data_IF_565579197449
#
_entry.id   IF_565579197449
#
_cell.length_a   1.000
_cell.length_b   1.000
_cell.length_c   1.000
_cell.angle_alpha   90.00
_cell.angle_beta   90.00
_cell.angle_gamma   90.00
#
_symmetry.space_group_name_H-M   'P 1'
#
loop_
_entity.id
_entity.type
_entity.pdbx_description
1 polymer ?
2 water ?
#
# COMPACT_ATOMS: atom_id res chain seq x y z
N UNK A 31 -36.64 -8.72 -0.45
CA UNK A 31 -37.72 -8.33 -1.34
C UNK A 31 -37.22 -7.32 -2.38
N UNK A 32 -36.34 -6.40 -1.96
CA UNK A 32 -35.61 -5.51 -2.88
C UNK A 32 -34.13 -5.63 -2.56
N UNK A 33 -33.31 -5.98 -3.55
CA UNK A 33 -31.88 -6.11 -3.33
C UNK A 33 -31.10 -5.11 -4.19
N UNK A 34 -30.12 -4.46 -3.57
CA UNK A 34 -29.44 -3.30 -4.13
C UNK A 34 -27.93 -3.48 -4.05
N UNK A 35 -27.26 -3.20 -5.16
CA UNK A 35 -25.81 -3.04 -5.28
C UNK A 35 -25.49 -1.57 -5.43
N UNK A 36 -24.47 -1.09 -4.74
CA UNK A 36 -24.08 0.32 -4.84
C UNK A 36 -22.72 0.35 -5.50
N UNK A 37 -22.70 0.68 -6.80
CA UNK A 37 -21.47 0.57 -7.59
C UNK A 37 -20.31 1.31 -6.95
N UNK A 38 -20.55 2.53 -6.50
CA UNK A 38 -19.46 3.39 -6.10
C UNK A 38 -19.03 3.16 -4.66
N UNK A 39 -19.65 2.21 -3.95
CA UNK A 39 -19.40 2.07 -2.52
C UNK A 39 -17.96 1.68 -2.21
N UNK A 40 -17.40 0.69 -2.93
CA UNK A 40 -16.05 0.23 -2.56
C UNK A 40 -15.02 1.34 -2.79
N UNK A 41 -15.16 2.09 -3.87
CA UNK A 41 -14.21 3.16 -4.12
C UNK A 41 -14.38 4.28 -3.11
N UNK A 42 -15.62 4.55 -2.70
CA UNK A 42 -15.87 5.58 -1.71
C UNK A 42 -15.34 5.15 -0.35
N UNK A 43 -15.47 3.86 -0.01
CA UNK A 43 -14.91 3.36 1.24
C UNK A 43 -13.39 3.55 1.27
N UNK A 44 -12.72 3.21 0.16
CA UNK A 44 -11.27 3.32 0.13
C UNK A 44 -10.84 4.78 0.11
N UNK A 45 -11.60 5.63 -0.60
CA UNK A 45 -11.35 7.06 -0.55
C UNK A 45 -11.41 7.59 0.88
N UNK A 46 -12.41 7.19 1.65
CA UNK A 46 -12.51 7.74 3.00
C UNK A 46 -11.44 7.18 3.93
N UNK A 47 -11.04 5.92 3.73
CA UNK A 47 -9.90 5.38 4.45
C UNK A 47 -8.63 6.13 4.11
N UNK A 48 -8.45 6.47 2.83
CA UNK A 48 -7.26 7.25 2.48
C UNK A 48 -7.32 8.63 3.15
N UNK A 49 -8.53 9.19 3.24
CA UNK A 49 -8.67 10.50 3.88
C UNK A 49 -8.33 10.44 5.36
N UNK A 50 -8.72 9.36 6.04
CA UNK A 50 -8.35 9.17 7.44
C UNK A 50 -6.85 9.14 7.60
N UNK A 51 -6.16 8.43 6.72
CA UNK A 51 -4.70 8.36 6.75
C UNK A 51 -4.09 9.74 6.53
N UNK A 52 -4.54 10.43 5.48
CA UNK A 52 -3.93 11.69 5.14
C UNK A 52 -4.22 12.78 6.17
N UNK A 53 -5.30 12.66 6.93
CA UNK A 53 -5.67 13.69 7.91
C UNK A 53 -5.09 13.36 9.29
N UNK A 54 -3.78 13.21 9.34
CA UNK A 54 -3.12 12.99 10.60
C UNK A 54 -3.27 11.60 11.16
N UNK A 55 -3.51 10.60 10.32
CA UNK A 55 -3.61 9.23 10.77
C UNK A 55 -4.83 8.86 11.58
N UNK A 56 -6.01 9.37 11.19
CA UNK A 56 -7.23 9.06 11.93
C UNK A 56 -7.54 7.56 11.87
N UNK A 57 -7.82 6.99 13.03
CA UNK A 57 -8.14 5.57 13.18
C UNK A 57 -6.99 4.66 12.78
N UNK A 58 -5.80 5.20 12.53
CA UNK A 58 -4.64 4.40 12.17
C UNK A 58 -3.99 3.78 13.40
N UNK A 59 -3.61 2.52 13.29
CA UNK A 59 -3.12 1.76 14.43
C UNK A 59 -1.70 1.26 14.25
N UNK A 60 -1.01 1.74 13.23
CA UNK A 60 0.39 1.40 13.04
C UNK A 60 1.07 2.59 12.39
N UNK A 61 2.29 2.84 12.80
CA UNK A 61 3.14 3.85 12.18
C UNK A 61 4.30 3.13 11.53
N UNK A 62 4.40 3.24 10.21
CA UNK A 62 5.48 2.59 9.50
C UNK A 62 6.68 3.52 9.54
N UNK A 63 7.75 3.06 10.21
CA UNK A 63 8.99 3.82 10.30
C UNK A 63 9.90 3.39 9.16
N UNK A 64 10.08 4.26 8.18
CA UNK A 64 10.82 3.95 6.96
C UNK A 64 11.91 5.00 6.82
N UNK A 65 13.13 4.66 7.22
CA UNK A 65 14.16 5.66 7.33
C UNK A 65 13.80 6.65 8.42
N UNK A 66 13.89 7.93 8.07
CA UNK A 66 13.52 8.98 9.02
C UNK A 66 12.02 9.20 9.06
N UNK A 67 11.31 8.80 8.02
CA UNK A 67 9.92 9.20 7.93
C UNK A 67 9.00 8.17 8.57
N UNK A 68 7.77 8.61 8.78
CA UNK A 68 6.76 7.84 9.46
C UNK A 68 5.49 7.90 8.63
N UNK A 69 4.81 6.76 8.52
CA UNK A 69 3.60 6.64 7.70
C UNK A 69 2.54 5.99 8.57
N UNK A 70 1.55 6.74 9.04
CA UNK A 70 0.38 6.10 9.66
C UNK A 70 -0.40 5.31 8.62
N UNK A 71 -0.94 4.18 9.06
CA UNK A 71 -1.72 3.33 8.19
C UNK A 71 -2.63 2.48 9.07
N UNK A 72 -3.51 1.75 8.41
CA UNK A 72 -4.41 0.81 9.07
C UNK A 72 -3.83 -0.59 8.84
N UNK A 73 -3.49 -1.29 9.93
CA UNK A 73 -3.03 -2.67 9.78
C UNK A 73 -4.00 -3.50 8.94
N UNK A 74 -5.31 -3.29 9.10
CA UNK A 74 -6.28 -4.08 8.35
C UNK A 74 -6.19 -3.81 6.85
N UNK A 75 -6.03 -2.54 6.46
CA UNK A 75 -5.87 -2.19 5.06
C UNK A 75 -4.56 -2.76 4.52
N UNK A 76 -3.49 -2.64 5.29
CA UNK A 76 -2.22 -3.19 4.83
C UNK A 76 -2.32 -4.70 4.63
N UNK A 77 -2.99 -5.40 5.55
CA UNK A 77 -3.13 -6.84 5.40
C UNK A 77 -4.01 -7.19 4.22
N UNK A 78 -4.98 -6.34 3.89
CA UNK A 78 -5.86 -6.62 2.76
C UNK A 78 -5.13 -6.58 1.42
N UNK A 79 -4.01 -5.88 1.29
CA UNK A 79 -3.36 -5.78 0.00
C UNK A 79 -1.95 -6.36 -0.04
N UNK A 80 -1.44 -6.85 1.08
CA UNK A 80 -0.07 -7.36 1.16
C UNK A 80 -0.03 -8.62 1.99
N UNK A 81 0.36 -9.75 1.36
CA UNK A 81 0.49 -10.99 2.12
C UNK A 81 1.60 -10.88 3.16
N UNK A 82 2.60 -10.02 2.89
CA UNK A 82 3.63 -9.78 3.88
C UNK A 82 3.03 -9.16 5.14
N UNK A 83 2.39 -7.99 5.02
CA UNK A 83 1.83 -7.37 6.22
C UNK A 83 0.74 -8.23 6.86
N UNK A 84 -0.02 -8.98 6.08
CA UNK A 84 -0.98 -9.90 6.66
C UNK A 84 -0.28 -10.89 7.59
N UNK A 85 0.79 -11.53 7.08
CA UNK A 85 1.51 -12.50 7.89
C UNK A 85 2.13 -11.87 9.12
N UNK A 86 2.75 -10.70 8.94
CA UNK A 86 3.43 -10.03 10.05
C UNK A 86 2.45 -9.68 11.15
N UNK A 87 1.45 -8.86 10.82
CA UNK A 87 0.55 -8.42 11.88
C UNK A 87 -0.28 -9.56 12.45
N UNK A 88 -0.40 -10.67 11.72
CA UNK A 88 -1.09 -11.84 12.27
C UNK A 88 -0.20 -12.61 13.22
N UNK A 89 1.09 -12.69 12.93
CA UNK A 89 2.00 -13.57 13.66
C UNK A 89 2.86 -12.81 14.67
N UNK A 97 2.85 -2.81 19.90
CA UNK A 97 2.93 -3.03 18.46
C UNK A 97 2.43 -1.85 17.63
N UNK A 98 2.70 -0.64 18.11
CA UNK A 98 2.20 0.56 17.42
C UNK A 98 3.02 0.92 16.19
N UNK A 99 4.33 0.66 16.19
CA UNK A 99 5.15 0.98 15.04
C UNK A 99 5.76 -0.28 14.44
N UNK A 100 6.21 -0.15 13.20
CA UNK A 100 6.92 -1.20 12.48
C UNK A 100 8.00 -0.53 11.65
N UNK A 101 9.25 -0.84 11.95
CA UNK A 101 10.38 -0.22 11.28
C UNK A 101 10.71 -1.04 10.03
N UNK A 102 10.67 -0.38 8.87
CA UNK A 102 10.85 -1.02 7.57
C UNK A 102 12.27 -0.71 7.13
N UNK A 103 13.10 -1.73 7.00
CA UNK A 103 14.53 -1.49 6.82
C UNK A 103 14.98 -1.51 5.37
N UNK A 104 14.27 -2.19 4.47
CA UNK A 104 14.79 -2.51 3.15
C UNK A 104 14.07 -1.80 2.02
N UNK A 105 13.21 -0.83 2.32
CA UNK A 105 12.48 -0.08 1.30
C UNK A 105 12.70 1.41 1.54
N UNK A 106 12.98 2.15 0.46
CA UNK A 106 13.23 3.58 0.58
C UNK A 106 11.92 4.31 0.81
N UNK A 107 11.95 5.47 1.49
CA UNK A 107 10.68 6.17 1.73
C UNK A 107 10.00 6.62 0.45
N UNK A 108 10.75 7.03 -0.57
CA UNK A 108 10.12 7.41 -1.84
C UNK A 108 9.31 6.25 -2.42
N UNK A 109 9.91 5.06 -2.46
CA UNK A 109 9.20 3.92 -3.01
C UNK A 109 8.05 3.50 -2.11
N UNK A 110 8.25 3.51 -0.79
CA UNK A 110 7.17 3.04 0.07
C UNK A 110 5.97 4.00 0.03
N UNK A 111 6.21 5.30 -0.14
CA UNK A 111 5.12 6.26 -0.33
C UNK A 111 4.24 5.89 -1.52
N UNK A 112 4.85 5.53 -2.65
CA UNK A 112 4.10 5.14 -3.84
C UNK A 112 3.34 3.85 -3.62
N UNK A 113 3.95 2.91 -2.89
CA UNK A 113 3.27 1.66 -2.61
C UNK A 113 2.06 1.89 -1.69
N UNK A 114 2.23 2.71 -0.65
CA UNK A 114 1.08 3.03 0.19
C UNK A 114 -0.01 3.78 -0.56
N UNK A 115 0.38 4.72 -1.40
CA UNK A 115 -0.64 5.46 -2.14
C UNK A 115 -1.43 4.52 -3.03
N UNK A 116 -0.75 3.55 -3.65
CA UNK A 116 -1.46 2.54 -4.42
C UNK A 116 -2.46 1.79 -3.55
N UNK A 117 -2.03 1.29 -2.40
CA UNK A 117 -2.93 0.51 -1.56
C UNK A 117 -4.21 1.27 -1.25
N UNK A 118 -4.10 2.57 -1.00
CA UNK A 118 -5.19 3.40 -0.58
C UNK A 118 -5.90 4.14 -1.71
N UNK A 119 -5.45 4.04 -2.96
CA UNK A 119 -6.09 4.80 -4.04
C UNK A 119 -6.37 4.02 -5.31
N UNK A 120 -5.72 2.87 -5.52
CA UNK A 120 -5.82 2.03 -6.71
C UNK A 120 -4.90 2.54 -7.82
N UNK A 121 -4.18 3.64 -7.62
CA UNK A 121 -3.31 4.23 -8.63
C UNK A 121 -1.85 4.04 -8.24
N UNK A 122 -1.05 3.57 -9.18
CA UNK A 122 0.39 3.47 -8.99
C UNK A 122 1.06 4.30 -10.07
N UNK A 123 2.01 5.12 -9.65
CA UNK A 123 2.86 5.89 -10.53
C UNK A 123 4.22 5.21 -10.55
N UNK A 124 4.57 4.61 -11.68
CA UNK A 124 5.82 3.84 -11.82
C UNK A 124 6.88 4.77 -12.37
N UNK A 125 7.91 5.06 -11.58
CA UNK A 125 8.99 5.95 -11.99
C UNK A 125 10.19 5.10 -12.39
N UNK A 126 10.59 5.18 -13.67
CA UNK A 126 11.72 4.35 -14.11
C UNK A 126 12.99 4.63 -13.32
N UNK A 127 13.13 5.84 -12.75
CA UNK A 127 14.33 6.15 -11.98
C UNK A 127 14.50 5.23 -10.78
N UNK A 128 13.39 4.73 -10.22
CA UNK A 128 13.45 3.83 -9.08
C UNK A 128 12.61 2.58 -9.34
N UNK A 129 12.52 2.18 -10.61
CA UNK A 129 11.72 1.02 -10.97
C UNK A 129 12.27 -0.30 -10.44
N UNK A 130 13.59 -0.54 -10.48
CA UNK A 130 14.07 -1.79 -9.86
C UNK A 130 13.69 -1.90 -8.40
N UNK A 131 13.73 -0.79 -7.67
CA UNK A 131 13.40 -0.86 -6.25
C UNK A 131 11.90 -1.07 -6.04
N UNK A 132 11.05 -0.49 -6.90
CA UNK A 132 9.62 -0.73 -6.77
C UNK A 132 9.28 -2.19 -6.98
N UNK A 133 9.87 -2.79 -8.02
CA UNK A 133 9.58 -4.18 -8.30
C UNK A 133 10.02 -5.06 -7.15
N UNK A 134 11.24 -4.84 -6.65
CA UNK A 134 11.76 -5.65 -5.56
C UNK A 134 10.88 -5.49 -4.31
N UNK A 135 10.44 -4.26 -4.03
CA UNK A 135 9.58 -4.04 -2.87
C UNK A 135 8.22 -4.69 -3.05
N UNK A 136 7.67 -4.65 -4.26
CA UNK A 136 6.38 -5.28 -4.50
C UNK A 136 6.46 -6.80 -4.36
N UNK A 137 7.57 -7.39 -4.82
CA UNK A 137 7.85 -8.80 -4.59
C UNK A 137 7.93 -9.12 -3.11
N UNK A 138 8.75 -8.37 -2.37
CA UNK A 138 8.93 -8.63 -0.95
C UNK A 138 7.61 -8.50 -0.18
N UNK A 139 6.77 -7.57 -0.59
CA UNK A 139 5.51 -7.34 0.12
C UNK A 139 4.38 -8.22 -0.41
N UNK A 140 4.62 -8.98 -1.47
CA UNK A 140 3.62 -9.84 -2.10
C UNK A 140 2.35 -9.04 -2.38
N UNK A 141 2.52 -7.94 -3.09
CA UNK A 141 1.40 -7.13 -3.56
C UNK A 141 1.18 -7.49 -5.02
N UNK A 142 0.29 -8.47 -5.23
CA UNK A 142 0.15 -9.10 -6.53
C UNK A 142 -0.14 -8.09 -7.62
N UNK A 143 -1.00 -7.12 -7.32
CA UNK A 143 -1.37 -6.14 -8.33
C UNK A 143 -0.15 -5.35 -8.78
N UNK A 144 0.71 -4.98 -7.85
CA UNK A 144 1.84 -4.14 -8.23
C UNK A 144 2.89 -4.97 -8.96
N UNK A 145 3.10 -6.22 -8.51
CA UNK A 145 3.96 -7.15 -9.23
C UNK A 145 3.51 -7.29 -10.67
N UNK A 146 2.23 -7.55 -10.88
CA UNK A 146 1.72 -7.67 -12.23
C UNK A 146 2.02 -6.42 -13.04
N UNK A 147 1.87 -5.25 -12.42
CA UNK A 147 2.14 -4.01 -13.14
C UNK A 147 3.62 -3.90 -13.49
N UNK A 148 4.50 -4.23 -12.55
CA UNK A 148 5.93 -4.15 -12.85
C UNK A 148 6.30 -5.11 -13.97
N UNK A 149 5.69 -6.29 -13.99
CA UNK A 149 5.96 -7.22 -15.08
C UNK A 149 5.53 -6.66 -16.43
N UNK A 150 4.52 -5.79 -16.45
CA UNK A 150 4.13 -5.15 -17.71
C UNK A 150 5.10 -4.06 -18.13
N UNK A 151 5.66 -3.34 -17.17
CA UNK A 151 6.62 -2.29 -17.51
C UNK A 151 7.88 -2.91 -18.12
N UNK A 152 8.35 -4.02 -17.56
CA UNK A 152 9.53 -4.70 -18.13
C UNK A 152 9.27 -5.09 -19.59
N UNK A 153 8.09 -5.62 -19.88
CA UNK A 153 7.78 -6.01 -21.24
C UNK A 153 7.81 -4.84 -22.20
N UNK A 154 7.75 -3.61 -21.69
CA UNK A 154 7.78 -2.42 -22.52
C UNK A 154 9.16 -1.78 -22.57
N UNK A 155 10.13 -2.32 -21.83
CA UNK A 155 11.40 -1.64 -21.57
C UNK A 155 12.60 -2.28 -22.28
#
# INVERSE_FOLDING_TARGET
>A
MAHHHHHHSAALEVLFQGPGMERTEQPWNSSYTYQVSKHSAEMLHNLNGQRKDGGRFCDVILRVGEESFPAHKAVLAACSEYFESVFSCQTEDDGQGKELEMHTISPKVFRDILDFAYTSKIVVRLECFPELMTAAKFLLMRSVIEICQEVIKQS
#
